data_IF_904569425508
#
_entry.id   IF_904569425508
#
_cell.length_a   1.000
_cell.length_b   1.000
_cell.length_c   1.000
_cell.angle_alpha   90.00
_cell.angle_beta   90.00
_cell.angle_gamma   90.00
#
_symmetry.space_group_name_H-M   'P 1'
#
loop_
_entity.id
_entity.type
_entity.pdbx_description
1 polymer ?
#
# COMPACT_ATOMS: atom_id res chain seq x y z
N UNK A 1 -17.32 -6.21 2.00
CA UNK A 1 -17.10 -4.98 2.97
C UNK A 1 -17.53 -4.59 3.92
N UNK A 2 -18.12 -5.38 4.97
CA UNK A 2 -18.64 -5.29 6.06
C UNK A 2 -17.69 -5.22 7.28
N UNK A 3 -16.60 -6.16 7.13
CA UNK A 3 -15.30 -5.81 7.71
C UNK A 3 -14.10 -5.07 7.89
N UNK A 4 -14.43 -4.72 6.69
CA UNK A 4 -13.47 -3.10 6.52
C UNK A 4 -14.28 -2.13 6.73
N UNK A 5 -15.33 -1.54 7.13
CA UNK A 5 -16.18 -0.90 7.71
C UNK A 5 -15.78 -0.60 8.85
N UNK A 6 -16.07 -1.76 9.46
CA UNK A 6 -15.82 -2.50 10.94
C UNK A 6 -14.57 -1.81 11.36
N UNK A 7 -13.67 -1.98 10.83
CA UNK A 7 -12.15 -1.46 11.26
C UNK A 7 -12.70 0.10 10.82
N UNK A 8 -12.87 0.74 9.73
CA UNK A 8 -12.85 2.02 9.42
C UNK A 8 -13.28 2.50 11.26
N UNK A 9 -14.31 1.81 11.69
CA UNK A 9 -15.03 2.48 13.09
C UNK A 9 -14.25 2.76 14.71
N UNK A 10 -13.10 2.00 14.40
CA UNK A 10 -12.16 1.36 15.40
C UNK A 10 -11.05 2.71 15.19
N UNK A 11 -10.99 3.24 14.06
CA UNK A 11 -9.70 4.51 13.35
C UNK A 11 -10.16 5.84 14.31
N UNK A 12 -8.85 6.41 15.34
CA UNK A 12 -9.29 7.61 16.57
C UNK A 12 -8.10 8.42 15.59
N UNK A 13 -8.79 9.68 16.03
CA UNK A 13 -7.53 10.84 15.87
C UNK A 13 -6.46 10.62 16.96
N UNK A 14 -5.29 11.35 16.39
CA UNK A 14 -4.22 10.97 16.81
C UNK A 14 -4.26 12.05 18.62
N UNK A 15 -3.83 11.56 19.62
CA UNK A 15 -3.66 12.36 20.94
C UNK A 15 -3.36 13.44 21.27
N UNK A 16 -4.11 14.28 21.06
CA UNK A 16 -3.06 15.99 20.99
C UNK A 16 -2.43 16.32 22.41
N UNK A 17 -2.56 15.64 23.53
CA UNK A 17 -2.23 15.79 25.00
C UNK A 17 -0.51 14.85 24.67
N UNK A 18 -0.82 14.15 24.22
CA UNK A 18 0.83 12.93 24.12
C UNK A 18 1.34 14.04 23.01
N UNK A 19 0.76 14.76 22.14
CA UNK A 19 1.84 15.29 20.94
C UNK A 19 2.31 16.87 21.98
N UNK A 20 0.98 17.47 22.31
CA UNK A 20 2.05 18.62 23.33
C UNK A 20 2.96 18.16 24.37
N UNK A 21 2.52 16.73 25.16
CA UNK A 21 3.50 16.58 25.84
C UNK A 21 5.42 16.01 25.37
N UNK A 22 4.98 15.50 24.03
CA UNK A 22 6.12 15.29 23.66
C UNK A 22 7.04 16.52 22.72
N UNK A 23 6.18 17.49 22.56
CA UNK A 23 6.51 19.15 22.10
C UNK A 23 7.57 19.58 23.04
N UNK A 24 6.40 19.93 24.34
CA UNK A 24 7.12 20.26 25.54
C UNK A 24 8.79 19.42 25.63
N UNK A 25 8.80 18.06 25.67
CA UNK A 25 9.99 17.09 25.99
C UNK A 25 10.84 17.64 25.06
N UNK A 26 10.84 17.99 23.51
CA UNK A 26 11.72 18.08 22.67
C UNK A 26 12.65 19.65 23.26
N UNK A 27 11.35 20.69 23.34
CA UNK A 27 12.15 22.05 24.15
C UNK A 27 12.84 22.14 24.92
N UNK A 28 12.55 20.90 26.05
CA UNK A 28 13.47 21.04 27.11
C UNK A 28 14.89 20.61 26.72
N UNK A 29 15.27 19.49 25.71
CA UNK A 29 16.42 19.18 25.32
C UNK A 29 17.34 20.68 25.23
N UNK A 30 18.55 20.28 25.51
CA UNK A 30 19.80 21.38 25.65
C UNK A 30 20.29 21.51 23.85
N UNK A 31 19.45 21.42 22.94
CA UNK A 31 19.50 22.46 21.77
C UNK A 31 18.67 23.55 21.10
N UNK A 32 19.16 23.86 20.24
CA UNK A 32 18.22 25.07 19.33
C UNK A 32 16.98 24.57 19.42
N UNK A 33 16.03 25.07 19.32
CA UNK A 33 14.32 25.09 19.32
C UNK A 33 14.34 24.68 18.16
N UNK A 34 13.58 23.31 17.46
CA UNK A 34 13.22 23.41 16.24
C UNK A 34 14.45 22.94 15.21
N UNK A 35 15.75 22.41 15.96
CA UNK A 35 16.95 22.56 15.24
C UNK A 35 16.99 21.23 14.09
N UNK A 36 15.74 20.32 14.35
CA UNK A 36 16.16 19.06 14.05
C UNK A 36 14.85 18.43 12.91
N UNK A 37 14.09 20.13 12.57
CA UNK A 37 13.01 20.18 12.07
C UNK A 37 12.00 18.84 11.46
N UNK A 38 12.24 18.10 11.07
CA UNK A 38 10.81 17.81 10.08
C UNK A 38 10.99 16.10 10.98
N UNK A 39 12.01 16.05 11.25
CA UNK A 39 12.18 14.91 12.51
C UNK A 39 11.77 14.98 14.09
N UNK A 40 11.47 16.06 14.59
CA UNK A 40 11.17 16.16 15.44
C UNK A 40 9.03 16.60 15.55
N UNK A 41 8.45 17.06 14.72
CA UNK A 41 7.40 16.57 14.41
C UNK A 41 6.82 15.63 13.98
N UNK A 42 7.61 14.40 13.24
CA UNK A 42 7.45 13.26 12.96
C UNK A 42 7.20 12.33 14.90
N UNK A 43 8.44 12.12 15.51
CA UNK A 43 8.03 12.08 16.71
C UNK A 43 7.02 12.57 17.77
N UNK A 44 7.19 13.93 17.43
CA UNK A 44 5.40 14.56 17.80
C UNK A 44 4.21 13.35 17.43
N UNK A 45 4.01 13.45 16.18
CA UNK A 45 2.99 12.85 15.91
C UNK A 45 2.69 11.04 15.88
N UNK A 46 4.36 10.64 15.95
CA UNK A 46 4.34 9.34 16.33
C UNK A 46 3.68 8.90 17.88
N UNK A 47 4.14 9.87 18.65
CA UNK A 47 3.40 10.34 20.07
C UNK A 47 1.87 10.45 20.30
N UNK A 48 1.15 11.17 19.66
CA UNK A 48 0.19 10.96 19.65
C UNK A 48 -0.55 10.02 18.92
N UNK A 49 0.00 9.15 17.95
CA UNK A 49 -0.75 8.12 17.27
C UNK A 49 -0.82 6.64 18.70
N UNK A 50 0.72 6.72 19.27
CA UNK A 50 0.59 5.97 20.87
C UNK A 50 -0.20 6.64 21.74
N UNK A 51 -0.35 7.75 22.02
CA UNK A 51 -1.10 7.86 23.17
C UNK A 51 -0.11 7.86 24.39
N UNK A 52 1.06 8.43 23.81
CA UNK A 52 2.10 8.30 25.09
C UNK A 52 3.38 9.13 24.37
N UNK A 53 4.09 9.70 25.37
CA UNK A 53 4.90 10.83 25.03
C UNK A 53 6.36 10.51 25.35
N UNK A 54 6.15 9.44 26.74
CA UNK A 54 7.53 9.02 27.60
C UNK A 54 8.08 8.34 27.07
N UNK A 55 7.64 7.43 26.09
CA UNK A 55 8.51 6.42 25.23
C UNK A 55 7.94 5.75 24.53
N UNK A 56 8.71 5.75 23.31
CA UNK A 56 8.29 5.49 22.07
C UNK A 56 9.00 4.75 21.60
N UNK A 57 8.54 3.16 20.85
CA UNK A 57 9.34 1.97 21.00
C UNK A 57 9.83 2.28 19.18
N UNK A 58 11.24 2.37 18.60
CA UNK A 58 11.43 2.49 17.11
C UNK A 58 12.28 1.44 17.24
N UNK A 59 12.32 0.41 18.55
CA UNK A 59 14.09 -0.18 18.38
C UNK A 59 13.95 -1.23 17.11
N UNK A 60 12.24 -1.54 16.85
CA UNK A 60 11.47 -2.78 16.35
C UNK A 60 10.85 -2.36 15.04
N UNK A 61 11.58 -2.27 13.97
CA UNK A 61 10.94 -2.15 12.59
C UNK A 61 10.48 -2.84 11.51
N UNK A 62 9.48 -3.04 10.94
CA UNK A 62 8.70 -3.64 9.81
C UNK A 62 8.76 -2.58 8.80
N UNK A 63 8.91 -3.54 7.59
CA UNK A 63 8.84 -3.38 6.13
C UNK A 63 7.86 -4.63 5.59
N UNK A 64 6.69 -3.96 5.07
CA UNK A 64 5.78 -4.75 4.48
C UNK A 64 5.53 -5.02 3.16
N UNK A 65 6.25 -5.70 1.91
CA UNK A 65 5.84 -5.54 0.81
C UNK A 65 5.07 -6.32 0.08
N UNK A 66 3.99 -5.58 -0.59
CA UNK A 66 3.00 -6.15 -1.55
C UNK A 66 3.27 -6.73 -2.29
N UNK A 67 3.22 -8.05 -3.10
CA UNK A 67 3.92 -8.78 -4.05
C UNK A 67 2.14 -9.00 -4.55
N UNK A 68 2.20 -8.35 -6.01
CA UNK A 68 0.54 -8.78 -6.64
C UNK A 68 0.84 -8.53 -8.56
N UNK A 69 -0.03 -9.24 -9.38
CA UNK A 69 0.77 -9.16 -10.77
C UNK A 69 -0.78 -8.10 -11.17
N UNK A 70 -0.60 -7.78 -12.48
CA UNK A 70 -1.31 -6.92 -13.06
C UNK A 70 -1.64 -7.54 -14.28
N UNK A 71 -3.48 -7.56 -14.67
CA UNK A 71 -3.63 -8.04 -16.05
C UNK A 71 -3.19 -6.64 -17.02
N UNK A 72 -3.42 -5.63 -16.48
CA UNK A 72 -2.89 -4.78 -17.69
C UNK A 72 -1.42 -4.72 -18.57
N UNK A 73 -0.79 -5.51 -17.86
CA UNK A 73 0.11 -6.46 -18.70
C UNK A 73 -0.10 -6.39 -20.19
N UNK A 74 -1.12 -7.31 -20.53
CA UNK A 74 -1.77 -7.66 -21.77
C UNK A 74 -1.53 -6.52 -22.80
N UNK A 75 -1.80 -5.11 -22.31
CA UNK A 75 -1.83 -3.94 -22.98
C UNK A 75 -0.49 -3.09 -23.65
N UNK A 76 0.81 -4.21 -23.00
CA UNK A 76 1.88 -4.10 -23.64
C UNK A 76 2.77 -2.79 -22.97
N UNK A 77 2.46 -2.47 -21.48
CA UNK A 77 2.87 -0.85 -20.93
C UNK A 77 3.56 -1.26 -19.44
N UNK A 78 4.60 -2.65 -20.02
CA UNK A 78 5.61 -3.38 -19.07
C UNK A 78 7.10 -3.70 -20.30
N UNK A 79 8.45 -3.86 -19.86
CA UNK A 79 9.28 -4.01 -20.92
C UNK A 79 9.55 -5.59 -20.00
N UNK A 80 8.82 -5.87 -19.31
CA UNK A 80 8.94 -7.33 -18.53
C UNK A 80 7.49 -8.17 -18.32
N UNK A 81 7.51 -9.49 -18.27
CA UNK A 81 6.36 -9.92 -18.07
C UNK A 81 6.40 -10.37 -16.53
N UNK A 82 5.12 -10.78 -15.99
CA UNK A 82 4.53 -10.80 -14.80
C UNK A 82 5.51 -11.87 -13.88
N UNK A 83 6.07 -12.88 -14.79
CA UNK A 83 7.32 -13.65 -14.25
C UNK A 83 8.35 -13.30 -13.60
N UNK A 84 8.57 -11.80 -13.67
CA UNK A 84 9.56 -10.74 -12.87
C UNK A 84 9.03 -10.49 -11.29
N UNK A 85 7.36 -10.77 -10.91
CA UNK A 85 7.37 -10.20 -9.94
C UNK A 85 7.29 -11.41 -8.91
N UNK A 86 7.14 -12.72 -9.17
CA UNK A 86 8.05 -13.72 -8.69
C UNK A 86 9.11 -13.81 -8.13
N UNK A 87 10.05 -13.61 -9.61
CA UNK A 87 11.76 -13.78 -9.31
C UNK A 87 12.13 -13.06 -8.12
N UNK A 88 11.48 -11.72 -7.67
CA UNK A 88 12.01 -10.23 -7.21
C UNK A 88 11.30 -11.03 -5.40
N UNK A 89 10.43 -11.15 -5.55
CA UNK A 89 9.26 -12.30 -4.21
C UNK A 89 10.33 -13.13 -3.29
N UNK A 90 10.66 -13.78 -4.69
CA UNK A 90 11.89 -14.95 -4.12
C UNK A 90 13.37 -14.30 -3.33
N UNK A 91 13.44 -13.08 -4.45
CA UNK A 91 14.77 -12.44 -3.93
C UNK A 91 15.27 -11.64 -2.20
N UNK A 92 13.42 -11.23 -2.12
CA UNK A 92 13.49 -10.67 -0.73
C UNK A 92 13.70 -11.85 0.38
N UNK A 93 13.02 -12.81 0.16
CA UNK A 93 13.28 -13.99 0.97
C UNK A 93 15.09 -14.79 1.06
N UNK A 94 15.54 -14.14 0.69
CA UNK A 94 16.59 -14.57 -0.04
C UNK A 94 18.02 -13.47 0.17
N UNK A 95 17.42 -12.01 0.58
CA UNK A 95 17.74 -10.94 1.16
C UNK A 95 19.01 -10.35 -0.10
N UNK A 96 18.61 -10.23 -1.25
CA UNK A 96 18.87 -10.33 -2.10
C UNK A 96 18.64 -9.31 -3.23
N UNK A 97 17.52 -8.42 -2.78
CA UNK A 97 17.07 -6.91 -3.42
C UNK A 97 17.53 -5.99 -2.76
N UNK A 98 17.88 -4.82 -2.95
CA UNK A 98 18.17 -3.17 -2.93
C UNK A 98 17.73 -2.69 -1.50
N UNK A 99 16.49 -3.00 -1.81
CA UNK A 99 15.77 -2.47 -0.31
C UNK A 99 16.08 -3.71 1.16
N UNK A 100 16.10 -5.01 0.74
CA UNK A 100 16.57 -6.13 2.17
C UNK A 100 18.29 -5.49 2.41
N UNK A 101 19.04 -5.45 1.35
CA UNK A 101 20.37 -5.08 1.71
C UNK A 101 20.27 -3.38 2.75
N UNK A 102 19.59 -2.58 2.32
CA UNK A 102 18.98 -1.21 3.29
C UNK A 102 18.38 -1.69 4.50
N UNK A 103 17.49 -2.56 4.49
CA UNK A 103 17.21 -3.20 5.84
C UNK A 103 18.03 -3.69 6.63
N UNK A 104 18.79 -4.43 6.32
CA UNK A 104 19.47 -5.16 6.96
C UNK A 104 20.69 -3.76 7.73
N UNK A 105 20.74 -2.84 6.65
CA UNK A 105 21.92 -1.85 7.63
C UNK A 105 21.15 -1.21 8.41
N UNK A 106 19.38 -0.72 8.45
CA UNK A 106 18.53 0.10 9.45
C UNK A 106 17.94 -1.16 10.77
N UNK A 107 18.69 -2.34 10.27
CA UNK A 107 17.46 -3.24 11.28
C UNK A 107 16.48 -3.51 10.95
N UNK A 108 16.11 -2.82 9.76
CA UNK A 108 14.34 -3.55 9.34
C UNK A 108 14.39 -4.80 9.45
N UNK A 109 13.67 -5.38 9.67
CA UNK A 109 12.56 -6.46 9.08
C UNK A 109 11.55 -6.70 7.68
N UNK A 110 11.63 -7.58 7.12
CA UNK A 110 10.98 -7.43 5.76
C UNK A 110 10.30 -8.83 5.53
N UNK A 111 9.21 -8.16 5.51
CA UNK A 111 7.95 -9.07 5.67
C UNK A 111 7.02 -9.01 3.57
N UNK A 112 7.76 -9.84 2.90
CA UNK A 112 7.51 -10.14 1.84
C UNK A 112 5.83 -10.81 1.40
N UNK A 113 4.47 -10.14 0.80
CA UNK A 113 3.49 -10.52 1.50
C UNK A 113 3.07 -10.65 -0.35
N UNK A 114 2.46 -12.01 -0.75
CA UNK A 114 1.79 -12.54 -2.24
C UNK A 114 0.41 -12.33 -1.46
N UNK A 115 -0.42 -11.12 -2.29
CA UNK A 115 -1.34 -10.96 -2.01
C UNK A 115 -2.00 -10.98 -3.08
N UNK A 116 -1.65 -11.28 -4.40
CA UNK A 116 -2.61 -11.89 -5.73
C UNK A 116 -1.10 -11.72 -6.82
N UNK A 117 -0.29 -12.55 -6.32
CA UNK A 117 0.80 -12.90 -8.21
C UNK A 117 0.62 -14.26 -8.73
N UNK A 118 0.38 -14.18 -10.13
CA UNK A 118 -0.33 -14.69 -10.91
C UNK A 118 0.57 -16.50 -10.84
N UNK A 119 -0.77 -16.55 -11.29
CA UNK A 119 0.09 -18.46 -11.32
C UNK A 119 -0.58 -19.06 -10.06
N UNK A 120 -0.19 -20.42 -9.65
CA UNK A 120 -0.55 -21.09 -8.30
C UNK A 120 0.30 -20.37 -7.10
N UNK A 121 -0.54 -20.26 -6.62
CA UNK A 121 0.16 -20.20 -4.94
C UNK A 121 1.85 -20.40 -4.44
N UNK A 122 1.84 -19.89 -3.75
CA UNK A 122 3.08 -20.54 -3.06
C UNK A 122 2.81 -21.34 -2.18
N UNK A 123 3.62 -22.81 -1.86
CA UNK A 123 3.04 -23.72 -1.89
C UNK A 123 3.40 -23.98 0.04
N UNK A 124 3.77 -22.68 0.18
CA UNK A 124 3.88 -22.66 2.20
C UNK A 124 2.50 -21.88 2.71
N UNK A 125 1.49 -22.73 2.44
CA UNK A 125 0.64 -22.46 3.29
C UNK A 125 0.34 -22.08 4.65
N UNK A 126 1.01 -20.90 5.09
CA UNK A 126 1.11 -20.66 6.18
C UNK A 126 -0.41 -20.05 6.76
N UNK A 127 -1.42 -21.17 6.84
CA UNK A 127 -2.64 -20.51 7.19
C UNK A 127 -3.00 -20.38 8.87
N UNK A 128 -2.80 -19.42 8.91
CA UNK A 128 -3.07 -18.29 9.78
C UNK A 128 -3.17 -18.51 11.05
N UNK A 129 -2.12 -19.54 11.25
CA UNK A 129 -1.56 -19.91 12.75
C UNK A 129 -0.71 -19.57 13.86
N UNK A 130 0.67 -19.29 12.50
CA UNK A 130 1.73 -18.86 13.00
C UNK A 130 1.92 -17.38 13.16
N UNK A 131 2.63 -16.98 13.37
CA UNK A 131 2.85 -15.42 13.88
C UNK A 131 3.70 -14.97 11.69
N UNK A 132 3.66 -13.76 11.52
CA UNK A 132 4.26 -13.71 10.46
C UNK A 132 5.72 -13.62 10.98
N UNK A 133 7.01 -13.90 9.98
CA UNK A 133 8.08 -14.16 10.12
C UNK A 133 8.90 -13.74 9.18
N UNK A 134 9.79 -12.80 9.65
CA UNK A 134 10.67 -11.51 8.41
C UNK A 134 11.29 -12.56 7.56
N UNK A 135 11.80 -12.13 6.49
CA UNK A 135 11.92 -13.04 5.26
C UNK A 135 11.74 -14.25 4.46
N UNK A 136 10.19 -14.33 5.24
CA UNK A 136 9.42 -15.37 4.84
C UNK A 136 7.73 -14.92 3.80
N UNK A 137 7.93 -15.19 2.77
CA UNK A 137 7.14 -14.64 1.59
C UNK A 137 5.86 -15.20 2.36
N UNK A 138 4.67 -14.60 3.04
CA UNK A 138 3.54 -14.85 3.64
C UNK A 138 2.51 -14.86 2.44
N UNK A 139 1.79 -15.81 2.39
CA UNK A 139 0.28 -16.43 1.46
C UNK A 139 -0.53 -15.66 1.99
N UNK A 140 -1.52 -14.09 1.60
CA UNK A 140 -2.44 -13.53 2.27
C UNK A 140 -3.08 -13.23 1.01
N UNK A 141 -3.08 -13.60 -0.68
CA UNK A 141 -3.69 -14.05 -1.98
C UNK A 141 -5.29 -13.83 -1.37
N UNK A 142 -5.14 -12.55 -2.61
CA UNK A 142 -6.75 -12.18 -2.73
C UNK A 142 -7.35 -12.77 -4.03
N UNK A 143 -6.63 -13.05 -5.22
CA UNK A 143 -6.46 -13.77 -6.16
C UNK A 143 -5.36 -14.33 -6.68
N UNK A 144 -5.09 -14.76 -8.07
CA UNK A 144 -3.78 -14.95 -8.86
C UNK A 144 -3.68 -13.95 -10.17
N UNK A 145 -3.40 -12.90 -9.28
CA UNK A 145 -3.54 -11.31 -10.55
C UNK A 145 -4.76 -10.48 -10.72
N UNK A 146 -4.32 -9.29 -10.72
CA UNK A 146 -5.66 -8.86 -11.22
C UNK A 146 -6.37 -8.55 -12.43
N UNK A 147 -7.15 -8.04 -12.89
CA UNK A 147 -7.86 -8.33 -14.32
C UNK A 147 -7.23 -7.49 -14.90
N UNK A 148 -7.38 -6.98 -16.12
CA UNK A 148 -7.04 -6.06 -17.14
C UNK A 148 -8.03 -4.67 -16.99
N UNK A 149 -7.49 -3.73 -16.38
CA UNK A 149 -8.39 -2.50 -16.09
C UNK A 149 -8.76 -2.28 -17.12
N UNK A 150 -8.35 -1.67 -18.65
CA UNK A 150 -8.76 -1.57 -19.61
C UNK A 150 -10.39 -2.19 -20.46
N UNK A 151 -10.22 -3.44 -19.84
CA UNK A 151 -11.39 -4.16 -20.62
C UNK A 151 -12.34 -4.20 -19.43
N UNK A 152 -12.07 -4.61 -17.90
CA UNK A 152 -13.42 -4.82 -16.81
C UNK A 152 -13.01 -4.15 -15.45
N UNK A 153 -13.40 -4.54 -14.43
CA UNK A 153 -13.10 -3.92 -13.07
C UNK A 153 -11.63 -5.12 -12.81
N UNK A 154 -10.75 -4.27 -12.26
CA UNK A 154 -9.58 -5.11 -11.95
C UNK A 154 -9.90 -6.22 -10.48
N UNK A 155 -10.72 -5.77 -10.10
CA UNK A 155 -11.07 -6.56 -8.73
C UNK A 155 -12.34 -6.65 -8.77
N UNK A 156 -13.25 -8.09 -8.42
CA UNK A 156 -14.21 -8.54 -7.52
C UNK A 156 -14.16 -7.37 -6.33
N UNK A 157 -15.39 -6.99 -5.81
CA UNK A 157 -15.77 -6.48 -4.45
C UNK A 157 -15.12 -7.10 -3.29
N UNK A 158 -14.95 -9.03 -3.22
CA UNK A 158 -14.58 -9.46 -2.18
C UNK A 158 -13.30 -9.42 -2.40
N UNK A 159 -12.50 -9.66 -4.04
CA UNK A 159 -11.20 -9.80 -4.09
C UNK A 159 -10.52 -8.48 -3.16
N UNK A 160 -11.01 -7.11 -3.54
CA UNK A 160 -10.55 -6.02 -3.11
C UNK A 160 -10.74 -5.91 -1.51
N UNK A 161 -12.18 -6.65 -0.84
CA UNK A 161 -12.04 -6.63 0.36
C UNK A 161 -11.02 -7.64 1.13
N UNK A 162 -11.07 -8.94 0.47
CA UNK A 162 -9.70 -9.52 0.96
C UNK A 162 -7.98 -9.05 1.25
N UNK A 163 -7.70 -8.68 -0.30
CA UNK A 163 -6.87 -7.81 -0.09
C UNK A 163 -6.60 -6.59 0.86
N UNK A 164 -7.64 -5.61 0.98
CA UNK A 164 -7.60 -4.44 1.98
C UNK A 164 -7.68 -5.48 3.18
N UNK A 165 -8.29 -6.33 3.75
CA UNK A 165 -7.86 -7.34 5.05
C UNK A 165 -6.98 -8.05 5.50
N UNK A 166 -6.26 -8.48 4.43
CA UNK A 166 -4.96 -9.25 4.48
C UNK A 166 -3.60 -8.18 4.48
N UNK A 167 -3.65 -6.67 4.16
CA UNK A 167 -2.64 -5.92 5.04
C UNK A 167 -3.15 -5.13 6.11
N UNK A 168 -4.60 -5.15 6.06
CA UNK A 168 -4.84 -4.42 7.59
C UNK A 168 -4.48 -5.94 8.93
N UNK A 169 -4.95 -6.85 8.79
CA UNK A 169 -4.00 -8.21 9.46
C UNK A 169 -3.02 -8.28 9.57
N UNK A 170 -2.59 -7.58 8.86
CA UNK A 170 -0.70 -7.85 8.99
C UNK A 170 -0.12 -6.80 9.82
N UNK A 171 -0.87 -5.28 9.39
CA UNK A 171 -0.62 -4.39 10.95
C UNK A 171 -1.08 -5.09 11.89
N UNK A 172 -2.13 -5.86 12.63
CA UNK A 172 -2.44 -6.10 13.78
C UNK A 172 -1.57 -6.63 14.30
N UNK A 173 -1.43 -7.60 13.53
CA UNK A 173 -0.15 -8.63 13.82
C UNK A 173 1.30 -8.21 13.87
N UNK A 174 1.87 -7.68 13.11
CA UNK A 174 3.10 -6.84 13.69
C UNK A 174 3.06 -5.94 14.74
N UNK A 175 1.74 -5.23 15.01
CA UNK A 175 1.93 -4.66 16.15
C UNK A 175 1.78 -5.11 17.35
N UNK A 176 0.96 -6.86 17.50
CA UNK A 176 1.30 -7.77 18.35
C UNK A 176 2.29 -8.64 18.66
N UNK A 177 3.60 -8.54 17.25
CA UNK A 177 4.80 -8.91 17.85
C UNK A 177 5.86 -7.60 18.32
N UNK A 178 4.97 -6.33 18.48
CA UNK A 178 5.91 -5.79 18.89
C UNK A 178 6.88 -4.56 18.14
N UNK A 179 6.43 -4.88 16.75
CA UNK A 179 7.38 -3.93 16.07
C UNK A 179 6.27 -2.38 16.67
N UNK A 180 6.92 -1.19 16.33
CA UNK A 180 6.85 0.26 17.17
C UNK A 180 6.70 0.92 15.64
N UNK A 181 7.43 0.45 14.50
CA UNK A 181 7.04 1.12 13.15
C UNK A 181 6.99 0.75 12.23
N UNK A 182 6.19 1.16 11.37
CA UNK A 182 5.50 0.31 10.15
C UNK A 182 6.71 1.20 8.91
N UNK A 183 7.12 0.47 7.99
CA UNK A 183 7.29 1.12 6.11
C UNK A 183 6.01 -0.16 5.46
N UNK A 184 6.34 0.64 4.47
CA UNK A 184 5.24 0.12 3.36
C UNK A 184 5.76 0.42 2.28
N UNK A 185 6.18 -1.17 1.06
CA UNK A 185 6.03 -1.09 0.07
C UNK A 185 5.37 -2.42 -0.92
N UNK A 186 5.65 -2.41 -2.17
CA UNK A 186 4.93 -2.93 -3.43
C UNK A 186 5.93 -3.27 -4.23
N UNK A 187 5.75 -4.89 -5.01
CA UNK A 187 6.23 -5.27 -5.79
C UNK A 187 5.16 -5.61 -6.87
N UNK A 188 5.12 -5.41 -8.08
CA UNK A 188 4.02 -6.06 -9.17
C UNK A 188 4.32 -5.17 -10.65
N UNK A 189 4.80 -6.08 -11.29
CA UNK A 189 5.05 -6.14 -12.41
C UNK A 189 3.73 -5.35 -13.47
N UNK A 190 3.53 -3.84 -13.60
CA UNK A 190 2.72 -3.20 -14.27
C UNK A 190 1.51 -2.14 -13.79
N UNK A 191 1.80 -2.61 -12.29
CA UNK A 191 1.38 -1.60 -11.24
C UNK A 191 1.54 -0.18 -11.16
N UNK A 192 2.41 0.58 -11.67
CA UNK A 192 2.16 1.95 -12.28
C UNK A 192 0.98 2.36 -12.41
N UNK A 193 0.80 1.31 -13.63
CA UNK A 193 -0.51 1.83 -14.70
C UNK A 193 -2.17 2.02 -14.14
N UNK A 194 -2.66 0.72 -13.12
CA UNK A 194 -3.34 1.41 -11.95
C UNK A 194 -2.95 2.48 -11.12
N UNK A 195 -2.37 2.50 -10.61
CA UNK A 195 -1.89 3.43 -10.31
C UNK A 195 -1.98 4.78 -10.74
N UNK A 196 -1.53 5.10 -11.95
CA UNK A 196 -2.15 6.55 -12.50
C UNK A 196 -3.47 6.17 -12.83
N UNK A 197 -3.95 5.19 -13.17
CA UNK A 197 -5.42 5.46 -13.29
C UNK A 197 -6.22 6.05 -12.16
N UNK A 198 -5.95 5.67 -11.00
CA UNK A 198 -6.31 5.79 -9.98
C UNK A 198 -6.19 7.35 -9.22
N UNK A 199 -4.73 7.77 -9.69
CA UNK A 199 -4.02 9.31 -9.28
C UNK A 199 -4.80 10.28 -10.51
N UNK A 200 -5.14 9.75 -11.64
CA UNK A 200 -6.03 10.15 -12.41
C UNK A 200 -7.57 10.89 -11.95
N UNK A 201 -8.44 9.81 -11.98
CA UNK A 201 -9.47 10.00 -11.34
C UNK A 201 -9.84 10.66 -9.95
N UNK A 202 -8.86 10.20 -8.96
CA UNK A 202 -8.87 11.27 -7.62
C UNK A 202 -8.40 12.65 -8.04
N UNK A 203 -7.27 12.87 -8.81
CA UNK A 203 -7.05 14.47 -8.39
C UNK A 203 -7.56 15.08 -9.87
N UNK A 204 -8.61 14.22 -10.73
CA UNK A 204 -8.95 15.07 -11.73
C UNK A 204 -7.81 15.09 -13.03
N UNK A 205 -6.79 14.88 -12.96
CA UNK A 205 -5.48 15.27 -13.81
C UNK A 205 -5.50 14.45 -15.25
N UNK A 206 -5.69 14.77 -16.47
CA UNK A 206 -5.54 13.83 -17.40
C UNK A 206 -4.07 12.91 -17.17
N UNK A 207 -4.30 12.25 -17.76
CA UNK A 207 -4.02 10.62 -17.42
C UNK A 207 -2.56 10.89 -18.01
N UNK A 208 -2.10 11.67 -18.99
CA UNK A 208 -0.33 11.85 -19.41
C UNK A 208 0.44 13.11 -18.92
N UNK A 209 -0.62 13.58 -17.71
CA UNK A 209 0.22 14.24 -16.22
C UNK A 209 0.66 13.03 -15.44
N UNK A 210 -0.07 12.17 -15.13
CA UNK A 210 -0.19 11.07 -14.21
C UNK A 210 0.87 10.00 -14.44
N UNK A 211 1.10 9.43 -15.24
CA UNK A 211 1.61 8.85 -16.18
C UNK A 211 3.20 8.76 -16.10
N UNK A 212 3.68 7.66 -15.73
CA UNK A 212 5.34 8.09 -15.79
C UNK A 212 5.78 6.35 -16.49
N UNK A 213 7.06 6.42 -16.97
CA UNK A 213 7.92 5.39 -17.76
C UNK A 213 7.74 4.52 -16.79
N UNK A 214 7.53 4.16 -15.39
CA UNK A 214 7.53 2.62 -14.71
C UNK A 214 8.91 2.65 -14.73
N UNK A 215 9.32 1.30 -14.95
CA UNK A 215 10.35 0.46 -15.07
C UNK A 215 11.47 0.48 -15.73
N UNK A 216 11.32 2.09 -17.06
CA UNK A 216 12.13 2.80 -17.68
C UNK A 216 11.81 2.34 -19.09
N UNK A 217 9.95 2.38 -19.34
CA UNK A 217 9.19 2.39 -20.87
C UNK A 217 10.34 3.32 -22.01
N UNK A 218 10.33 2.75 -23.01
CA UNK A 218 10.44 3.61 -24.04
C UNK A 218 9.35 4.65 -24.11
N UNK A 219 9.50 6.30 -25.47
CA UNK A 219 8.82 6.65 -25.56
C UNK A 219 7.27 6.08 -26.22
N UNK A 220 7.60 5.06 -26.96
CA UNK A 220 6.27 4.28 -27.48
C UNK A 220 5.69 3.49 -26.58
N UNK A 221 6.72 3.03 -25.34
CA UNK A 221 5.90 2.17 -24.56
C UNK A 221 5.48 3.34 -23.81
N UNK A 222 5.39 3.96 -23.22
CA UNK A 222 5.04 5.62 -22.53
C UNK A 222 3.56 6.01 -22.97
N UNK A 223 3.65 5.78 -24.29
CA UNK A 223 2.33 6.48 -25.06
C UNK A 223 1.18 5.29 -24.83
N UNK A 224 2.05 3.83 -25.27
CA UNK A 224 0.83 2.80 -25.23
C UNK A 224 0.25 3.03 -23.59
N UNK A 225 1.08 3.02 -22.50
CA UNK A 225 0.31 3.10 -21.42
C UNK A 225 -0.11 4.02 -21.19
N UNK A 226 0.02 5.51 -21.63
CA UNK A 226 -0.94 6.80 -21.33
C UNK A 226 -2.53 6.28 -22.23
N UNK A 227 -2.35 5.60 -23.23
CA UNK A 227 -3.24 5.11 -23.61
C UNK A 227 -4.34 4.18 -23.03
N UNK A 228 -3.90 3.36 -22.59
CA UNK A 228 -4.42 2.44 -21.60
C UNK A 228 -4.58 3.16 -20.34
N UNK A 229 -4.34 3.85 -19.25
CA UNK A 229 -4.95 4.40 -18.14
C UNK A 229 -6.21 5.52 -18.87
N UNK A 230 -5.49 6.23 -20.07
CA UNK A 230 -7.30 6.80 -20.78
C UNK A 230 -8.31 5.59 -20.92
N UNK A 231 -8.00 4.86 -21.69
CA UNK A 231 -9.18 3.74 -21.95
C UNK A 231 -9.88 2.85 -20.46
N UNK A 232 -9.30 3.19 -19.68
CA UNK A 232 -9.70 2.49 -18.34
C UNK A 232 -10.24 3.53 -17.61
N UNK A 233 -9.80 4.92 -17.94
CA UNK A 233 -10.62 5.83 -16.81
C UNK A 233 -11.81 5.97 -17.68
N UNK A 234 -11.68 6.00 -18.75
CA UNK A 234 -12.81 6.19 -19.83
C UNK A 234 -14.07 5.31 -19.88
N UNK A 235 -13.52 3.57 -19.60
CA UNK A 235 -14.48 2.86 -19.09
C UNK A 235 -14.75 2.85 -17.99
N UNK A 236 -14.33 3.31 -16.39
CA UNK A 236 -14.80 3.60 -15.50
C UNK A 236 -15.79 4.65 -15.66
N UNK A 237 -15.90 6.04 -16.07
CA UNK A 237 -16.48 6.94 -16.74
C UNK A 237 -18.21 6.62 -17.02
N UNK A 238 -17.85 5.56 -18.17
CA UNK A 238 -18.65 5.42 -18.70
C UNK A 238 -20.05 4.42 -17.96
N UNK A 239 -19.27 3.54 -17.19
CA UNK A 239 -20.13 2.70 -16.74
C UNK A 239 -20.31 3.51 -15.07
N UNK A 240 -19.36 4.42 -14.56
CA UNK A 240 -20.33 5.21 -13.79
C UNK A 240 -20.74 6.90 -13.76
N UNK A 241 -21.06 7.55 -14.47
CA UNK A 241 -21.57 8.45 -15.15
C UNK A 241 -20.92 9.51 -13.63
N UNK A 242 -21.49 9.53 -12.78
CA UNK A 242 -21.56 10.07 -11.73
C UNK A 242 -20.52 10.76 -11.15
N UNK A 243 -19.63 9.83 -11.74
CA UNK A 243 -17.95 10.56 -11.09
C UNK A 243 -16.84 10.91 -12.03
N UNK A 244 -17.82 11.50 -13.18
CA UNK A 244 -17.20 12.33 -14.11
C UNK A 244 -16.59 13.84 -13.54
N UNK A 245 -17.35 14.54 -12.70
CA UNK A 245 -17.62 15.60 -12.45
C UNK A 245 -17.67 15.93 -10.35
N UNK A 246 -16.92 14.58 -10.26
CA UNK A 246 -17.17 14.41 -9.02
C UNK A 246 -16.00 14.82 -8.15
N UNK A 247 -16.04 15.73 -6.92
CA UNK A 247 -14.84 16.14 -5.62
C UNK A 247 -14.89 14.86 -4.96
N UNK A 248 -13.75 13.97 -4.85
CA UNK A 248 -13.61 13.08 -4.37
C UNK A 248 -12.90 13.71 -2.84
N UNK A 249 -12.19 14.91 -3.05
CA UNK A 249 -11.62 15.33 -1.71
C UNK A 249 -12.99 15.75 -0.37
N UNK A 250 -14.27 16.46 -1.12
CA UNK A 250 -15.02 16.64 -0.54
C UNK A 250 -16.23 15.83 -0.37
N UNK A 251 -16.73 14.96 -1.37
CA UNK A 251 -17.58 14.09 -1.73
C UNK A 251 -17.90 12.67 -1.24
N UNK A 252 -16.21 12.00 -1.63
CA UNK A 252 -15.97 10.88 -1.57
C UNK A 252 -16.92 10.03 -0.13
N UNK A 253 -17.55 8.98 -0.19
CA UNK A 253 -17.67 8.25 1.08
C UNK A 253 -16.56 6.73 0.76
N UNK A 254 -16.37 6.41 2.16
CA UNK A 254 -15.52 4.93 1.98
C UNK A 254 -16.18 4.09 1.12
N UNK A 255 -17.20 3.96 0.56
CA UNK A 255 -18.21 2.97 -0.41
C UNK A 255 -17.33 3.73 -1.64
N UNK A 256 -17.83 4.79 -2.14
CA UNK A 256 -16.69 5.62 -3.67
C UNK A 256 -15.45 5.10 -3.80
N UNK A 257 -14.56 5.55 -2.67
CA UNK A 257 -13.14 5.26 -2.64
C UNK A 257 -12.73 3.15 -2.90
N UNK A 258 -13.72 2.37 -2.24
CA UNK A 258 -13.93 0.87 -2.18
C UNK A 258 -14.29 0.44 -4.10
N UNK A 259 -15.16 1.35 -4.17
CA UNK A 259 -15.66 0.85 -5.77
C UNK A 259 -14.72 1.47 -6.38
N UNK A 260 -13.61 2.58 -6.93
CA UNK A 260 -12.77 3.28 -7.42
C UNK A 260 -11.48 2.07 -7.37
N UNK A 261 -11.33 1.49 -6.14
CA UNK A 261 -9.84 1.14 -5.83
C UNK A 261 -10.61 -0.59 -6.61
N UNK A 262 -11.82 -1.62 -6.80
CA UNK A 262 -11.66 -2.60 -7.14
C UNK A 262 -11.87 -2.25 -8.31
N UNK A 263 -12.40 -1.23 -8.81
CA UNK A 263 -12.42 -0.87 -10.49
C UNK A 263 -11.00 -1.02 -11.25
N UNK A 264 -10.40 -0.03 -10.86
CA UNK A 264 -9.23 0.45 -11.07
C UNK A 264 -7.78 0.40 -10.60
N UNK A 265 -7.66 -0.41 -9.79
CA UNK A 265 -6.81 -0.73 -8.66
C UNK A 265 -5.72 -1.96 -8.72
N UNK A 266 -5.16 -2.57 -7.93
CA UNK A 266 -4.73 -3.71 -7.90
C UNK A 266 -4.53 -4.45 -6.22
N UNK A 267 -4.47 -5.72 -6.65
CA UNK A 267 -4.21 -6.35 -4.63
C UNK A 267 -3.29 -5.61 -4.57
N UNK A 268 -1.56 -5.28 -4.64
CA UNK A 268 -0.92 -4.29 -3.98
C UNK A 268 -1.54 -3.47 -3.24
N UNK A 269 -2.01 -2.73 -4.48
CA UNK A 269 -2.41 -0.97 -3.83
C UNK A 269 -3.61 -1.25 -3.02
N UNK A 270 -4.72 -2.52 -2.99
CA UNK A 270 -5.87 -2.33 -2.04
C UNK A 270 -5.29 -3.17 -0.72
N UNK A 271 -4.08 -4.02 -0.46
CA UNK A 271 -3.10 -4.42 0.01
C UNK A 271 -2.21 -3.37 1.27
N UNK A 272 -1.89 -2.65 0.41
CA UNK A 272 -1.19 -1.38 1.09
C UNK A 272 -1.97 -0.34 1.72
N UNK A 273 -3.33 -0.12 1.37
CA UNK A 273 -4.68 0.90 1.35
C UNK A 273 -5.11 -0.22 2.87
N UNK A 274 -4.83 -1.30 2.63
CA UNK A 274 -5.28 -1.91 4.11
C UNK A 274 -5.04 -1.78 5.24
N UNK A 275 -3.16 -1.88 4.74
CA UNK A 275 -2.11 -1.86 5.63
C UNK A 275 -1.81 -0.59 6.42
N UNK A 276 -2.49 0.46 6.21
CA UNK A 276 -2.23 1.59 6.45
C UNK A 276 -3.64 2.09 7.46
N UNK A 277 -4.95 1.72 6.77
CA UNK A 277 -5.81 1.54 7.84
C UNK A 277 -5.78 0.93 9.03
N UNK A 278 -5.17 -0.64 8.93
CA UNK A 278 -4.65 -1.32 9.99
C UNK A 278 -3.80 -0.72 10.93
N UNK A 279 -3.20 -0.53 10.08
CA UNK A 279 -1.94 0.43 11.37
C UNK A 279 -2.36 2.03 12.02
N UNK A 280 -3.76 2.87 11.26
CA UNK A 280 -4.36 3.34 11.94
C UNK A 280 -5.42 2.94 13.07
N UNK A 281 -5.90 2.29 12.85
CA UNK A 281 -6.83 1.18 13.29
C UNK A 281 -6.09 0.50 14.75
N UNK A 282 -5.29 -0.02 14.76
CA UNK A 282 -4.01 -0.54 16.04
C UNK A 282 -3.19 0.34 16.63
N UNK A 283 -2.97 1.66 16.15
CA UNK A 283 -2.11 2.57 16.68
C UNK A 283 -0.80 2.33 16.39
N UNK A 284 -0.20 1.57 14.88
CA UNK A 284 1.07 0.95 14.38
C UNK A 284 1.62 2.39 13.91
N UNK A 285 2.72 3.13 14.53
CA UNK A 285 3.38 3.96 13.37
C UNK A 285 3.43 3.92 11.99
#
# INVERSE_FOLDING_TARGET
MKKIFELLSEIRPADQKAMEAARLRWNSVAKPIGSLGILEEDIIKIAGILGNAERIPLEKSALAVMCADHGVVEEGVTQTGQEVTRIVAENFTKGQTSVTCMCRVSGTDVFPVDVGMAGEGWLWDGSGKEAPAPFVLLNRRAGAGSRNLVREAAMTGDQCERALLAGAFLARDLKQMGYGILASGEMGIGNTTPASALASVLTGAPPRLVTGRGAGLSDQGLLRKQKAVEAACERFFRQYPRYKDFSWEASAEPRDAFLLLAELGGFDIAAMTGLFLGAAAYRLP
#
